data_IF_908678259756
#
_entry.id   IF_908678259756
#
_cell.length_a   1.000
_cell.length_b   1.000
_cell.length_c   1.000
_cell.angle_alpha   90.00
_cell.angle_beta   90.00
_cell.angle_gamma   90.00
#
_symmetry.space_group_name_H-M   'P 1'
#
loop_
_entity.id
_entity.type
_entity.pdbx_description
1 polymer ?
#
# COMPACT_ATOMS: atom_id res chain seq x y z
N UNK A 1 6.14 -1.14 14.19
CA UNK A 1 5.37 -0.56 13.37
C UNK A 1 6.00 0.40 12.06
N UNK A 2 6.47 1.93 13.33
CA UNK A 2 7.48 2.76 12.73
C UNK A 2 8.88 2.49 11.95
N UNK A 3 9.27 1.50 12.66
CA UNK A 3 10.72 1.03 11.67
C UNK A 3 10.36 0.61 10.19
N UNK A 4 9.46 -0.05 10.67
CA UNK A 4 9.16 -1.22 9.30
C UNK A 4 8.65 -0.22 8.25
N UNK A 5 7.59 0.77 8.36
CA UNK A 5 7.08 1.74 7.41
C UNK A 5 8.60 3.00 7.00
N UNK A 6 8.84 2.84 7.72
CA UNK A 6 10.48 3.79 7.43
C UNK A 6 11.30 3.10 6.81
N UNK A 7 11.60 1.63 7.00
CA UNK A 7 12.60 0.98 5.99
C UNK A 7 12.25 1.17 4.59
N UNK A 8 10.87 0.72 4.59
CA UNK A 8 10.07 0.07 3.66
C UNK A 8 9.80 1.41 2.62
N UNK A 9 9.79 2.82 3.14
CA UNK A 9 9.50 3.63 2.47
C UNK A 9 10.80 4.60 2.20
N UNK A 10 11.87 3.75 2.68
CA UNK A 10 13.44 4.11 2.69
C UNK A 10 13.90 5.67 2.91
N UNK A 11 13.69 5.86 4.22
CA UNK A 11 13.85 6.99 5.03
C UNK A 11 14.89 6.47 5.84
N UNK A 12 16.20 8.15 5.39
CA UNK A 12 17.16 7.79 6.08
C UNK A 12 17.60 7.52 7.65
N UNK A 13 18.67 7.49 8.03
CA UNK A 13 18.93 7.72 9.38
C UNK A 13 18.31 9.10 10.51
N UNK A 14 18.80 10.03 9.98
CA UNK A 14 18.16 11.39 10.00
C UNK A 14 16.76 11.78 10.04
N UNK A 15 16.01 11.15 8.75
CA UNK A 15 14.68 11.21 8.56
C UNK A 15 13.87 9.98 10.09
N UNK A 16 14.71 9.17 10.16
CA UNK A 16 14.05 8.20 11.10
C UNK A 16 14.13 8.50 12.52
N UNK A 17 15.71 9.63 12.97
CA UNK A 17 16.28 10.10 14.03
C UNK A 17 14.84 10.96 14.68
N UNK A 18 14.42 12.14 13.52
CA UNK A 18 13.33 13.19 14.09
C UNK A 18 12.00 12.58 14.12
N UNK A 19 12.01 11.44 12.96
CA UNK A 19 10.48 10.39 13.69
C UNK A 19 10.57 9.94 15.26
N UNK A 20 11.55 9.63 15.25
CA UNK A 20 11.85 8.90 16.96
C UNK A 20 12.04 9.68 18.24
N UNK A 21 12.44 11.47 17.96
CA UNK A 21 12.24 12.31 18.68
C UNK A 21 13.41 12.28 19.50
N UNK A 22 13.13 13.12 20.50
CA UNK A 22 14.38 14.14 21.19
C UNK A 22 14.98 12.77 22.03
N UNK A 23 15.57 12.04 21.76
CA UNK A 23 16.26 10.43 22.33
C UNK A 23 17.26 9.71 21.22
N UNK A 24 16.86 9.71 20.13
CA UNK A 24 17.62 9.10 18.86
C UNK A 24 18.89 10.14 18.05
N UNK A 25 20.10 9.76 18.35
CA UNK A 25 20.52 10.69 17.12
C UNK A 25 20.65 9.79 16.00
N UNK A 26 20.95 10.37 14.72
CA UNK A 26 21.09 10.00 13.73
C UNK A 26 21.83 8.16 13.69
N UNK A 27 22.97 8.60 14.74
CA UNK A 27 24.20 7.02 14.08
C UNK A 27 23.18 6.04 15.11
N UNK A 28 22.21 6.03 16.13
CA UNK A 28 21.46 5.00 16.38
C UNK A 28 20.36 4.65 15.50
N UNK A 29 19.29 5.42 14.92
CA UNK A 29 18.98 5.42 14.25
C UNK A 29 18.99 4.60 12.51
N UNK A 30 20.60 4.90 12.45
CA UNK A 30 21.03 4.28 10.91
C UNK A 30 21.29 2.67 11.83
N UNK A 31 21.73 3.17 12.66
CA UNK A 31 22.07 1.22 13.64
C UNK A 31 20.96 0.18 13.03
N UNK A 32 19.88 0.64 13.69
CA UNK A 32 18.66 0.24 13.78
C UNK A 32 18.03 -0.17 12.48
N UNK A 33 17.73 0.65 11.19
CA UNK A 33 17.93 0.53 10.03
C UNK A 33 18.75 -0.60 9.46
N UNK A 34 20.16 -0.66 9.90
CA UNK A 34 21.12 -1.77 9.37
C UNK A 34 20.45 -3.31 10.25
N UNK A 35 20.49 -2.83 11.39
CA UNK A 35 19.81 -4.17 12.00
C UNK A 35 18.91 -4.98 11.21
N UNK A 36 17.59 -3.81 11.18
CA UNK A 36 16.28 -4.23 10.24
C UNK A 36 16.97 -4.95 9.21
N UNK A 37 17.83 -4.42 8.40
CA UNK A 37 18.26 -4.81 6.63
C UNK A 37 18.91 -6.62 7.18
N UNK A 38 19.52 -6.27 8.18
CA UNK A 38 20.39 -7.70 8.47
C UNK A 38 19.16 -9.22 9.21
N UNK A 39 18.45 -8.60 9.82
CA UNK A 39 17.14 -9.23 10.22
C UNK A 39 16.05 -9.73 9.04
N UNK A 40 16.21 -9.22 8.14
CA UNK A 40 15.19 -9.51 7.05
C UNK A 40 15.59 -8.84 5.65
N UNK A 41 16.66 -9.68 5.26
CA UNK A 41 17.63 -9.62 4.18
C UNK A 41 16.56 -9.85 3.08
N UNK A 42 15.49 -10.42 2.76
CA UNK A 42 14.72 -10.37 1.90
C UNK A 42 14.23 -9.24 1.28
N UNK A 43 13.99 -8.67 2.51
CA UNK A 43 13.16 -6.77 2.40
C UNK A 43 14.33 -6.20 1.42
N UNK A 44 15.64 -5.89 2.34
CA UNK A 44 16.34 -5.08 1.24
C UNK A 44 16.55 -5.51 -0.13
N UNK A 45 17.16 -7.09 -0.13
CA UNK A 45 17.27 -7.36 -1.83
C UNK A 45 15.85 -6.82 -2.38
N UNK A 46 14.79 -6.81 -2.29
CA UNK A 46 13.58 -6.57 -2.78
C UNK A 46 13.73 -4.72 -3.10
N UNK A 47 13.80 -4.15 -2.13
CA UNK A 47 14.04 -2.61 -2.54
C UNK A 47 15.26 -2.16 -3.22
N UNK A 48 16.05 -2.68 -2.98
CA UNK A 48 17.36 -2.67 -4.00
C UNK A 48 16.88 -3.00 -5.43
N UNK A 49 16.40 -4.39 -5.51
CA UNK A 49 16.36 -4.93 -6.87
C UNK A 49 15.28 -4.06 -7.51
N UNK A 50 14.26 -3.54 -6.70
CA UNK A 50 13.06 -2.13 -7.82
C UNK A 50 14.28 -0.93 -7.89
N UNK A 51 14.90 -0.64 -7.12
CA UNK A 51 16.23 0.33 -7.89
C UNK A 51 16.31 0.16 -8.83
N UNK A 52 17.39 -0.77 -8.72
CA UNK A 52 18.07 -1.22 -9.70
C UNK A 52 17.27 -1.20 -11.20
N UNK A 53 15.91 -1.70 -11.35
CA UNK A 53 14.90 -2.27 -12.44
C UNK A 53 14.55 -0.30 -12.58
N UNK A 54 13.95 0.23 -11.99
CA UNK A 54 13.89 1.50 -12.04
C UNK A 54 15.17 2.06 -12.69
N UNK A 55 16.23 2.06 -12.48
CA UNK A 55 17.20 2.71 -12.90
C UNK A 55 17.44 2.23 -14.41
N UNK A 56 17.22 1.00 -14.70
CA UNK A 56 17.28 0.42 -15.67
C UNK A 56 16.69 0.56 -17.15
N UNK A 57 15.22 0.04 -16.19
CA UNK A 57 14.09 0.65 -17.27
C UNK A 57 13.42 1.92 -17.56
N UNK A 58 13.65 3.21 -16.24
CA UNK A 58 13.16 3.93 -16.24
C UNK A 58 11.56 4.12 -15.58
N UNK A 59 11.31 3.00 -15.33
CA UNK A 59 9.92 2.36 -14.34
C UNK A 59 10.17 1.57 -13.68
N UNK A 60 8.99 1.28 -13.02
CA UNK A 60 8.84 0.44 -12.17
C UNK A 60 7.17 -0.07 -12.27
N UNK A 61 7.29 -1.33 -12.13
CA UNK A 61 5.15 -2.50 -12.60
C UNK A 61 4.53 -2.69 -11.44
N UNK A 62 3.30 -2.80 -10.89
CA UNK A 62 2.97 -3.36 -9.97
C UNK A 62 2.54 -5.13 -10.46
N UNK A 63 1.72 -5.55 -9.31
CA UNK A 63 1.90 -7.20 -10.12
C UNK A 63 0.73 -7.29 -10.75
N UNK A 64 -0.48 -6.31 -11.33
CA UNK A 64 -0.98 -6.65 -12.61
C UNK A 64 -0.34 -5.72 -13.74
N UNK A 65 0.92 -5.69 -13.67
CA UNK A 65 2.00 -5.31 -15.11
C UNK A 65 1.61 -3.79 -14.90
N UNK A 66 0.76 -2.67 -14.27
CA UNK A 66 0.38 -0.96 -14.29
C UNK A 66 2.13 -0.38 -13.96
N UNK A 67 2.28 0.23 -15.18
CA UNK A 67 3.47 1.10 -15.11
C UNK A 67 3.93 2.45 -14.22
N UNK A 68 4.75 2.57 -13.68
CA UNK A 68 4.93 4.51 -13.24
C UNK A 68 6.19 4.46 -13.62
N UNK A 69 6.80 5.54 -14.20
CA UNK A 69 7.96 6.05 -14.89
C UNK A 69 8.34 6.86 -13.57
N UNK A 70 9.97 7.14 -13.57
CA UNK A 70 10.74 7.86 -12.86
C UNK A 70 11.34 8.99 -14.08
N UNK A 71 11.50 9.75 -14.57
CA UNK A 71 12.23 10.44 -15.43
C UNK A 71 13.25 11.14 -14.51
N UNK A 72 13.75 11.31 -13.36
CA UNK A 72 14.71 11.81 -12.70
C UNK A 72 15.14 10.53 -11.58
N UNK A 73 15.12 9.35 -12.32
CA UNK A 73 15.96 8.49 -12.04
C UNK A 73 17.13 8.35 -11.54
N UNK A 74 17.42 9.57 -12.82
CA UNK A 74 19.32 9.45 -13.33
C UNK A 74 19.67 10.92 -12.98
N UNK A 75 18.97 12.04 -12.70
CA UNK A 75 18.85 13.07 -11.89
C UNK A 75 20.91 13.14 -11.97
N UNK A 76 20.96 14.03 -12.38
CA UNK A 76 22.68 14.59 -11.51
C UNK A 76 22.56 15.14 -10.60
N UNK A 77 21.47 15.66 -9.79
CA UNK A 77 21.29 16.25 -8.14
C UNK A 77 21.00 15.11 -7.64
N UNK A 78 21.53 14.64 -6.57
CA UNK A 78 21.44 13.75 -5.99
C UNK A 78 20.34 13.96 -4.72
N UNK A 79 19.73 14.94 -4.74
CA UNK A 79 18.46 14.84 -3.71
C UNK A 79 17.20 14.63 -4.75
N UNK A 80 17.20 15.11 -5.79
CA UNK A 80 16.09 14.42 -6.96
C UNK A 80 16.04 13.11 -7.04
N UNK A 81 17.35 12.78 -7.20
CA UNK A 81 17.62 11.05 -7.75
C UNK A 81 17.46 10.09 -6.75
N UNK A 82 17.86 10.77 -5.06
CA UNK A 82 17.04 10.01 -3.93
C UNK A 82 15.97 9.82 -4.28
N UNK A 83 15.09 10.89 -4.04
CA UNK A 83 13.66 11.36 -4.22
C UNK A 83 13.32 10.22 -5.21
N UNK A 84 13.60 10.29 -6.45
CA UNK A 84 12.91 9.06 -7.17
C UNK A 84 12.79 8.09 -6.98
N UNK A 85 14.09 7.55 -6.08
CA UNK A 85 14.84 6.45 -5.55
C UNK A 85 13.63 5.74 -4.96
N UNK A 86 13.34 6.75 -3.97
CA UNK A 86 12.19 6.36 -2.88
C UNK A 86 10.81 6.03 -3.64
N UNK A 87 10.38 7.00 -4.08
CA UNK A 87 9.20 6.68 -4.83
C UNK A 87 9.54 5.63 -5.80
N UNK A 88 10.25 4.79 -6.56
CA UNK A 88 10.08 3.97 -7.10
C UNK A 88 9.96 2.79 -6.00
N UNK A 89 11.00 2.39 -5.02
CA UNK A 89 10.77 1.55 -4.24
C UNK A 89 9.63 1.44 -3.82
N UNK A 90 8.63 2.45 -3.19
CA UNK A 90 7.22 2.54 -2.66
C UNK A 90 5.64 2.08 -4.07
N UNK A 91 6.51 2.60 -5.07
CA UNK A 91 5.72 2.36 -6.14
C UNK A 91 4.71 1.13 -6.70
N UNK A 92 5.39 -0.13 -6.67
CA UNK A 92 5.21 -1.83 -6.98
C UNK A 92 3.99 -1.77 -5.85
N UNK A 93 4.48 -1.43 -4.79
CA UNK A 93 3.33 -1.70 -3.31
C UNK A 93 2.18 -0.72 -3.35
N UNK A 94 2.45 0.26 -3.67
CA UNK A 94 1.15 0.75 -3.29
C UNK A 94 0.15 1.18 -4.46
N UNK A 95 1.01 0.74 -5.83
CA UNK A 95 0.46 0.69 -6.95
C UNK A 95 -0.44 -0.85 -7.16
N UNK A 96 0.04 -1.55 -6.73
CA UNK A 96 -0.82 -3.21 -6.19
C UNK A 96 -1.88 -2.74 -5.57
N UNK A 97 -1.87 -2.23 -4.54
CA UNK A 97 -2.72 -1.48 -3.10
C UNK A 97 -3.75 -1.05 -4.10
N UNK A 98 -3.53 0.05 -4.99
CA UNK A 98 -4.55 0.37 -5.95
C UNK A 98 -4.92 -0.27 -6.82
N UNK A 99 -4.29 -1.19 -7.47
CA UNK A 99 -4.97 -2.13 -8.15
C UNK A 99 -5.90 -3.29 -7.49
N UNK A 100 -5.22 -3.72 -6.42
CA UNK A 100 -6.38 -4.54 -5.87
C UNK A 100 -7.93 -4.12 -5.00
N UNK A 101 -8.20 -2.56 -4.65
CA UNK A 101 -9.20 -1.95 -4.38
C UNK A 101 -9.91 -1.37 -5.74
N UNK A 102 -9.20 -1.37 -6.52
CA UNK A 102 -9.70 -1.11 -8.23
C UNK A 102 -10.81 -2.40 -8.81
N UNK A 103 -9.68 -3.38 -8.36
CA UNK A 103 -10.72 -4.95 -8.88
C UNK A 103 -11.92 -5.19 -7.94
N UNK A 104 -11.61 -4.93 -6.65
CA UNK A 104 -13.06 -5.24 -5.52
C UNK A 104 -14.36 -4.71 -5.97
N UNK A 105 -13.78 -3.37 -6.47
CA UNK A 105 -15.27 -2.56 -6.96
C UNK A 105 -15.70 -3.10 -8.43
N UNK A 106 -14.79 -3.36 -9.32
CA UNK A 106 -15.37 -4.00 -10.41
C UNK A 106 -16.19 -4.71 -9.71
N UNK A 107 -15.25 -6.01 -9.32
CA UNK A 107 -15.90 -7.58 -8.79
C UNK A 107 -17.25 -7.38 -7.90
N UNK A 108 -17.66 -6.36 -7.46
CA UNK A 108 -18.36 -6.34 -5.90
C UNK A 108 -19.84 -5.90 -7.28
N UNK A 109 -19.30 -4.68 -7.74
CA UNK A 109 -20.42 -3.91 -8.92
C UNK A 109 -21.55 -4.93 -9.35
N UNK A 110 -21.51 -6.54 -9.69
CA UNK A 110 -22.42 -6.90 -10.15
C UNK A 110 -23.86 -7.38 -9.16
N UNK A 111 -22.88 -7.89 -8.31
CA UNK A 111 -23.60 -8.30 -6.59
C UNK A 111 -24.66 -6.85 -6.04
N UNK A 112 -24.08 -5.75 -5.99
CA UNK A 112 -25.13 -4.39 -6.01
C UNK A 112 -26.08 -4.39 -7.00
N UNK A 113 -25.76 -4.77 -8.17
CA UNK A 113 -27.05 -4.48 -8.70
C UNK A 113 -27.86 -5.89 -9.43
N UNK A 114 -27.58 -6.92 -8.13
CA UNK A 114 -28.72 -7.71 -7.83
C UNK A 114 -29.47 -7.39 -6.81
N UNK A 115 -29.40 -6.13 -6.27
CA UNK A 115 -30.14 -6.25 -4.61
C UNK A 115 -30.56 -4.96 -4.80
N UNK A 116 -30.02 -3.77 -5.73
CA UNK A 116 -30.10 -1.83 -5.60
C UNK A 116 -29.10 -1.65 -4.71
N UNK A 117 -27.92 -2.16 -4.31
CA UNK A 117 -27.21 -1.67 -2.85
C UNK A 117 -26.16 -0.72 -4.25
N UNK A 118 -25.82 0.73 -3.15
CA UNK A 118 -25.02 1.85 -3.91
C UNK A 118 -23.51 1.34 -3.50
N UNK A 119 -22.65 1.49 -4.08
CA UNK A 119 -21.01 1.85 -3.61
C UNK A 119 -21.19 3.68 -4.09
N UNK A 120 -21.00 3.98 -2.76
CA UNK A 120 -20.99 5.60 -2.15
C UNK A 120 -19.53 6.34 -2.77
N UNK A 121 -18.63 5.46 -2.19
CA UNK A 121 -16.98 5.76 -1.51
C UNK A 121 -16.21 5.22 -2.08
N UNK A 122 -15.20 5.69 -2.44
CA UNK A 122 -13.54 4.68 -1.97
C UNK A 122 -12.60 5.88 -1.19
N UNK A 123 -12.45 5.37 0.18
CA UNK A 123 -11.35 6.17 0.84
C UNK A 123 -10.28 5.08 1.65
N UNK A 124 -8.90 5.80 0.84
CA UNK A 124 -7.66 4.90 1.11
C UNK A 124 -8.45 3.45 0.35
N UNK A 125 -8.25 2.38 1.31
CA UNK A 125 -8.49 0.85 1.43
C UNK A 125 -10.13 0.81 1.69
N UNK A 126 -10.56 1.58 2.02
CA UNK A 126 -12.20 1.25 2.53
C UNK A 126 -12.91 1.61 1.00
N UNK A 127 -14.24 0.79 1.24
CA UNK A 127 -15.06 0.93 0.15
C UNK A 127 -16.55 0.91 0.99
N UNK A 128 -17.00 2.16 0.68
CA UNK A 128 -18.81 2.67 1.59
C UNK A 128 -19.71 2.59 0.76
N UNK A 129 -21.03 1.51 1.10
CA UNK A 129 -21.75 1.23 0.49
C UNK A 129 -23.07 1.87 0.96
N UNK A 130 -24.08 1.81 0.48
CA UNK A 130 -25.26 2.06 1.54
C UNK A 130 -26.44 0.83 0.84
N UNK A 131 -26.95 1.06 1.42
CA UNK A 131 -28.12 -0.60 2.09
C UNK A 131 -29.31 -0.04 2.30
N UNK A 132 -30.24 -0.87 2.04
CA UNK A 132 -31.47 -1.14 2.40
C UNK A 132 -31.46 -1.41 3.91
N UNK A 133 -32.79 -0.44 4.93
CA UNK A 133 -32.00 -0.77 6.00
C UNK A 133 -32.77 -2.36 6.86
N UNK A 134 -31.57 -3.21 6.94
CA UNK A 134 -32.01 -4.20 7.89
C UNK A 134 -31.58 -5.02 6.85
N UNK A 135 -31.14 -4.95 5.65
CA UNK A 135 -30.77 -5.89 4.89
C UNK A 135 -29.05 -6.09 4.80
N UNK A 136 -28.99 -7.09 4.79
CA UNK A 136 -27.16 -7.47 5.50
C UNK A 136 -26.58 -8.66 4.33
N UNK A 137 -27.55 -8.63 3.53
CA UNK A 137 -27.38 -9.97 2.89
C UNK A 137 -26.31 -10.30 1.77
N UNK A 138 -25.68 -8.96 1.31
CA UNK A 138 -24.03 -8.91 0.57
C UNK A 138 -22.97 -8.39 1.36
N UNK A 139 -23.32 -8.18 2.57
CA UNK A 139 -21.74 -8.08 3.72
C UNK A 139 -20.87 -9.05 3.56
N UNK A 140 -21.19 -10.28 3.36
CA UNK A 140 -20.06 -11.64 3.69
C UNK A 140 -19.70 -11.75 1.93
N UNK A 141 -20.69 -11.78 1.18
CA UNK A 141 -19.99 -11.93 -0.20
C UNK A 141 -19.41 -10.98 -0.59
N UNK A 142 -19.41 -9.11 -0.42
CA UNK A 142 -18.46 -8.23 -1.18
C UNK A 142 -17.25 -8.77 0.00
N UNK A 143 -17.67 -8.62 1.39
CA UNK A 143 -16.09 -9.37 1.67
C UNK A 143 -15.18 -10.11 1.24
N UNK A 144 -15.77 -11.71 1.13
CA UNK A 144 -15.13 -12.54 0.29
C UNK A 144 -14.58 -12.07 -1.26
N UNK A 145 -15.27 -11.61 -2.06
CA UNK A 145 -14.87 -10.74 -3.20
C UNK A 145 -13.75 -9.61 -3.20
N UNK A 146 -13.74 -8.76 -1.93
CA UNK A 146 -12.44 -7.75 -1.73
C UNK A 146 -11.64 -8.78 -1.04
N UNK A 147 -11.20 -9.72 -0.26
CA UNK A 147 -10.30 -10.54 -0.09
C UNK A 147 -9.92 -11.45 -1.16
N UNK A 148 -10.58 -11.71 -1.98
CA UNK A 148 -10.48 -12.39 -3.21
C UNK A 148 -9.88 -12.02 -4.69
N UNK A 149 -10.18 -10.50 -4.45
CA UNK A 149 -9.70 -9.51 -5.58
C UNK A 149 -8.64 -9.84 -6.28
N UNK A 150 -7.20 -9.79 -5.49
CA UNK A 150 -6.30 -9.83 -5.95
C UNK A 150 -5.14 -10.89 -4.86
N UNK A 151 -4.97 -11.75 -5.02
CA UNK A 151 -3.99 -13.24 -4.88
C UNK A 151 -2.47 -12.33 -4.49
N UNK A 152 -2.18 -12.47 -3.14
CA UNK A 152 -0.74 -12.06 -2.74
C UNK A 152 0.01 -13.01 -2.32
N UNK A 153 0.11 -14.13 -3.23
CA UNK A 153 0.77 -15.58 -2.50
C UNK A 153 -0.01 -15.91 -1.76
N UNK A 154 1.00 -16.76 -1.13
CA UNK A 154 0.48 -16.61 0.59
C UNK A 154 0.11 -15.45 1.66
N UNK A 155 -0.01 -14.39 1.46
CA UNK A 155 -0.44 -13.20 2.24
C UNK A 155 -1.67 -13.34 2.38
N UNK A 156 -2.58 -13.72 3.15
CA UNK A 156 -4.22 -13.25 3.16
C UNK A 156 -4.42 -11.96 3.53
N UNK A 157 -5.42 -11.43 2.41
CA UNK A 157 -5.88 -10.30 2.72
C UNK A 157 -7.17 -10.21 3.35
N UNK A 158 -7.16 -9.63 4.58
CA UNK A 158 -8.33 -9.19 5.64
C UNK A 158 -8.75 -8.41 5.35
N UNK A 159 -10.32 -8.27 5.04
CA UNK A 159 -11.58 -7.18 5.47
C UNK A 159 -12.31 -7.81 6.62
N UNK A 160 -12.44 -5.75 7.01
CA UNK A 160 -12.99 -5.89 8.25
C UNK A 160 -14.48 -5.08 7.45
N UNK A 161 -15.43 -5.60 7.99
CA UNK A 161 -17.39 -5.49 7.46
C UNK A 161 -18.03 -4.45 9.13
N UNK A 162 -18.63 -3.57 8.79
CA UNK A 162 -18.88 -2.74 9.59
C UNK A 162 -20.55 -2.37 8.98
N UNK A 163 -21.49 -2.33 9.68
CA UNK A 163 -22.68 -1.57 9.53
C UNK A 163 -22.92 -0.97 10.39
N UNK A 164 -23.78 0.21 9.96
CA UNK A 164 -24.66 1.26 11.46
C UNK A 164 -25.65 2.25 10.32
N UNK A 165 -26.26 2.77 11.22
CA UNK A 165 -27.34 3.79 10.51
C UNK A 165 -26.63 5.04 9.96
N UNK A 166 -25.46 5.14 10.23
CA UNK A 166 -24.55 6.14 9.14
C UNK A 166 -23.08 6.11 9.49
N UNK A 167 -22.03 6.62 9.16
CA UNK A 167 -20.74 6.20 8.71
C UNK A 167 -19.96 6.60 10.02
N UNK A 168 -20.67 7.67 10.91
CA UNK A 168 -20.14 7.24 12.22
C UNK A 168 -20.27 6.65 13.21
N UNK A 169 -21.59 5.79 12.65
CA UNK A 169 -22.32 4.91 14.36
C UNK A 169 -22.35 3.38 13.94
N UNK A 170 -21.20 3.15 12.36
CA UNK A 170 -20.64 2.15 12.34
C UNK A 170 -19.96 1.32 13.17
N UNK A 171 -20.44 -0.09 13.37
CA UNK A 171 -19.67 -1.03 14.71
C UNK A 171 -19.55 -2.33 14.40
#
# INVERSE_FOLDING_TARGET
KMLNYAVLYGVSGFGLANQLGAGFSQGEAAALIKQYNERFPAVKAFTDGIIEEARAKGFTVTLKGRRRHFPDIHAANRTMRQYAERQAMNAPIQGTAADMIKLAMIQVRPLLESKGWDMLLQVHDELVFEIPAGDRSLVEPIREVMETALTLGDVPVEVDAKVGPNWLEMS
#
